data_IF_913561700732
#
_entry.id   IF_913561700732
#
_cell.length_a   1.000
_cell.length_b   1.000
_cell.length_c   1.000
_cell.angle_alpha   90.00
_cell.angle_beta   90.00
_cell.angle_gamma   90.00
#
_symmetry.space_group_name_H-M   'P 1'
#
loop_
_entity.id
_entity.type
_entity.pdbx_description
1 polymer ?
#
# COMPACT_ATOMS: atom_id res chain seq x y z
N UNK A 1 6.01 2.93 -16.01
CA UNK A 1 5.53 4.10 -15.30
C UNK A 1 5.59 4.01 -13.60
N UNK A 2 5.06 2.52 -13.28
CA UNK A 2 5.02 2.20 -11.58
C UNK A 2 6.41 1.81 -10.92
N UNK A 3 7.05 1.52 -12.21
CA UNK A 3 8.14 1.07 -11.64
C UNK A 3 9.13 2.21 -11.41
N UNK A 4 9.38 3.18 -12.70
CA UNK A 4 9.92 4.37 -12.29
C UNK A 4 9.40 5.25 -11.39
N UNK A 5 8.64 5.52 -10.59
CA UNK A 5 7.70 5.87 -9.84
C UNK A 5 8.28 5.62 -8.50
N UNK A 6 8.20 4.01 -8.48
CA UNK A 6 8.87 3.23 -7.37
C UNK A 6 10.09 3.36 -7.23
N UNK A 7 11.17 3.51 -8.11
CA UNK A 7 12.84 3.42 -8.17
C UNK A 7 13.21 5.28 -8.21
N UNK A 8 11.90 6.38 -8.14
CA UNK A 8 12.32 7.43 -8.40
C UNK A 8 13.27 7.50 -9.91
N UNK A 9 13.28 6.95 -11.01
CA UNK A 9 13.89 7.43 -12.24
C UNK A 9 12.61 7.65 -12.60
N UNK A 10 13.03 9.57 -13.09
CA UNK A 10 12.55 10.33 -13.96
C UNK A 10 12.81 10.09 -15.45
N UNK A 11 13.18 8.86 -16.25
CA UNK A 11 13.55 8.47 -17.33
C UNK A 11 13.11 7.04 -17.31
N UNK A 12 12.63 6.40 -18.50
CA UNK A 12 12.70 5.19 -18.92
C UNK A 12 13.59 4.68 -18.61
N UNK A 13 13.43 3.16 -17.90
CA UNK A 13 14.15 2.32 -17.65
C UNK A 13 14.85 1.36 -18.83
N UNK A 14 16.00 1.62 -18.71
CA UNK A 14 16.97 1.28 -19.91
C UNK A 14 17.24 0.18 -19.27
N UNK A 15 17.22 -1.03 -20.14
CA UNK A 15 17.90 -2.77 -19.56
C UNK A 15 18.98 -2.56 -20.64
N UNK A 16 19.76 -2.87 -20.37
CA UNK A 16 21.65 -3.28 -21.11
C UNK A 16 21.85 -4.58 -20.96
N UNK A 17 21.69 -5.57 -22.28
CA UNK A 17 21.80 -6.71 -22.12
C UNK A 17 22.98 -7.19 -22.43
N UNK A 18 23.28 -8.07 -21.94
CA UNK A 18 24.54 -8.80 -21.86
C UNK A 18 24.49 -10.40 -22.50
N UNK A 19 23.54 -10.60 -21.80
CA UNK A 19 23.49 -12.37 -23.27
C UNK A 19 22.04 -12.48 -23.37
N UNK A 20 21.46 -12.86 -24.26
CA UNK A 20 19.65 -12.66 -24.90
C UNK A 20 19.64 -14.05 -25.36
N UNK A 21 19.01 -14.80 -24.91
CA UNK A 21 18.22 -15.98 -25.57
C UNK A 21 17.24 -16.28 -25.60
N UNK A 22 16.99 -16.44 -27.30
CA UNK A 22 15.78 -16.01 -28.30
C UNK A 22 15.42 -17.52 -28.67
N UNK A 23 14.16 -18.54 -27.87
CA UNK A 23 13.84 -19.03 -28.63
C UNK A 23 12.50 -18.69 -29.51
N UNK A 24 12.46 -19.29 -30.46
CA UNK A 24 10.87 -19.25 -31.32
C UNK A 24 10.52 -20.28 -32.10
N UNK A 25 9.11 -20.82 -31.40
CA UNK A 25 8.67 -22.07 -31.95
C UNK A 25 7.26 -21.64 -32.33
N UNK A 26 7.54 -22.11 -34.03
CA UNK A 26 6.11 -21.57 -34.83
C UNK A 26 5.30 -23.53 -35.09
N UNK A 27 4.06 -23.65 -34.37
CA UNK A 27 3.73 -24.45 -34.54
C UNK A 27 2.71 -24.10 -36.28
N UNK A 28 3.34 -25.68 -36.98
CA UNK A 28 2.34 -25.18 -38.41
C UNK A 28 1.45 -25.85 -38.64
N UNK A 29 0.34 -26.43 -37.43
CA UNK A 29 -1.19 -26.98 -37.71
C UNK A 29 -2.10 -25.63 -37.37
N UNK A 30 -2.60 -26.29 -38.75
CA UNK A 30 -3.90 -25.30 -40.07
C UNK A 30 -5.04 -24.60 -38.82
N UNK A 31 -4.71 -25.14 -37.81
CA UNK A 31 -6.29 -24.94 -36.71
C UNK A 31 -5.65 -23.91 -35.60
N UNK A 32 -4.02 -23.87 -35.37
CA UNK A 32 -4.28 -23.30 -34.28
C UNK A 32 -2.53 -22.47 -34.42
N UNK A 33 -2.40 -21.63 -34.54
CA UNK A 33 -1.22 -20.44 -34.68
C UNK A 33 -0.79 -20.51 -33.40
N UNK A 34 -0.18 -20.99 -32.64
CA UNK A 34 0.22 -20.87 -31.57
C UNK A 34 1.66 -20.44 -31.68
N UNK A 35 2.12 -19.03 -31.40
CA UNK A 35 3.34 -18.32 -31.28
C UNK A 35 3.80 -18.57 -30.55
N UNK A 36 4.42 -19.27 -29.62
CA UNK A 36 5.01 -19.01 -28.72
C UNK A 36 6.69 -18.44 -28.54
N UNK A 37 6.99 -17.12 -28.22
CA UNK A 37 8.13 -16.63 -28.23
C UNK A 37 8.40 -16.51 -26.78
N UNK A 38 9.79 -17.43 -26.45
CA UNK A 38 10.24 -16.99 -24.94
C UNK A 38 11.47 -16.47 -25.37
N UNK A 39 11.67 -15.72 -24.56
CA UNK A 39 12.94 -14.90 -24.10
C UNK A 39 13.30 -14.93 -22.64
N UNK A 40 14.93 -15.42 -22.90
CA UNK A 40 15.91 -15.50 -21.81
C UNK A 40 16.97 -14.74 -21.59
N UNK A 41 17.01 -13.44 -20.32
CA UNK A 41 18.08 -12.61 -20.50
C UNK A 41 18.77 -12.38 -19.51
N UNK A 42 19.78 -11.89 -19.40
CA UNK A 42 20.63 -11.37 -18.21
C UNK A 42 21.12 -10.26 -18.60
N UNK A 43 20.72 -8.92 -17.68
CA UNK A 43 20.84 -7.63 -17.49
C UNK A 43 21.65 -6.33 -16.87
N UNK A 44 21.86 -5.37 -17.14
CA UNK A 44 22.32 -4.29 -15.83
C UNK A 44 20.94 -3.46 -16.24
N UNK A 45 20.56 -2.87 -15.10
CA UNK A 45 19.35 -2.16 -14.87
C UNK A 45 20.21 -0.60 -15.17
N UNK A 46 21.17 -0.41 -14.96
CA UNK A 46 21.06 0.84 -15.04
C UNK A 46 22.86 0.86 -15.78
N UNK A 47 23.35 2.04 -16.61
CA UNK A 47 24.80 2.11 -17.36
C UNK A 47 25.97 1.72 -16.51
N UNK A 48 26.06 2.44 -15.65
CA UNK A 48 27.48 1.77 -14.23
C UNK A 48 27.00 1.09 -12.97
N UNK A 49 25.63 0.54 -13.23
CA UNK A 49 25.36 -0.44 -12.10
C UNK A 49 25.74 -1.81 -12.44
N UNK A 50 27.24 -2.33 -12.19
CA UNK A 50 27.81 -3.73 -12.57
C UNK A 50 26.82 -4.51 -11.39
N UNK A 51 26.50 -3.79 -9.98
CA UNK A 51 25.52 -4.77 -8.68
C UNK A 51 24.25 -4.57 -9.41
N UNK A 52 23.21 -4.26 -10.17
CA UNK A 52 22.23 -3.61 -10.64
C UNK A 52 21.95 -4.59 -11.67
N UNK A 53 21.42 -5.91 -11.06
CA UNK A 53 21.27 -6.73 -12.69
C UNK A 53 19.84 -7.44 -12.69
N UNK A 54 19.22 -7.93 -13.83
CA UNK A 54 18.28 -8.48 -14.37
C UNK A 54 18.32 -10.19 -14.49
N UNK A 55 17.62 -11.26 -14.22
CA UNK A 55 17.78 -12.40 -14.78
C UNK A 55 15.87 -12.20 -15.43
N UNK A 56 16.01 -12.26 -16.66
CA UNK A 56 14.36 -12.53 -16.54
C UNK A 56 13.98 -13.52 -18.16
N UNK A 57 12.66 -14.28 -17.49
CA UNK A 57 12.33 -14.96 -19.17
C UNK A 57 11.06 -14.52 -19.23
N UNK A 58 10.45 -14.54 -20.27
CA UNK A 58 9.70 -13.41 -20.83
C UNK A 58 9.10 -14.32 -22.18
N UNK A 59 7.85 -14.99 -21.38
CA UNK A 59 7.20 -16.27 -22.77
C UNK A 59 5.85 -15.13 -23.21
N UNK A 60 5.74 -15.15 -24.52
CA UNK A 60 4.59 -14.81 -25.40
C UNK A 60 3.56 -15.91 -25.45
N UNK A 61 2.74 -16.57 -25.36
CA UNK A 61 1.91 -17.13 -26.27
C UNK A 61 0.34 -16.74 -26.24
N UNK A 62 0.14 -16.77 -27.65
CA UNK A 62 -0.89 -16.24 -28.41
C UNK A 62 -1.72 -14.67 -27.63
N UNK A 63 -2.31 -15.18 -26.36
CA UNK A 63 -3.14 -13.65 -25.62
C UNK A 63 -2.42 -13.58 -24.57
N UNK A 64 -1.43 -14.45 -24.31
CA UNK A 64 -0.87 -14.32 -22.77
C UNK A 64 0.81 -14.29 -22.90
N UNK A 65 0.93 -12.74 -22.16
CA UNK A 65 2.27 -13.06 -21.49
C UNK A 65 2.89 -13.21 -19.98
N UNK A 66 3.78 -14.01 -20.10
CA UNK A 66 3.85 -14.24 -18.85
C UNK A 66 5.27 -13.78 -18.21
N UNK A 67 6.11 -12.80 -17.53
CA UNK A 67 7.22 -12.58 -17.46
C UNK A 67 7.54 -13.43 -15.94
N UNK A 68 8.81 -13.82 -16.06
CA UNK A 68 9.44 -14.13 -14.55
C UNK A 68 10.36 -13.39 -14.48
N UNK A 69 10.59 -12.71 -13.41
CA UNK A 69 12.04 -11.72 -13.31
C UNK A 69 12.43 -11.96 -11.83
N UNK A 70 14.37 -11.97 -11.28
CA UNK A 70 14.57 -11.82 -10.29
C UNK A 70 15.64 -10.50 -10.50
N UNK A 71 15.67 -9.77 -9.93
CA UNK A 71 15.95 -8.15 -9.73
C UNK A 71 17.22 -8.08 -8.66
N UNK A 72 18.04 -7.70 -8.56
CA UNK A 72 19.35 -7.11 -7.46
C UNK A 72 19.30 -5.71 -8.02
N UNK A 73 18.83 -5.05 -6.69
CA UNK A 73 19.00 -3.19 -7.00
C UNK A 73 19.84 -2.85 -5.88
N UNK A 74 21.20 -2.21 -6.14
CA UNK A 74 22.22 -2.20 -4.94
C UNK A 74 22.38 -0.44 -4.76
N UNK A 75 22.34 0.14 -6.39
CA UNK A 75 22.82 1.51 -5.88
C UNK A 75 21.56 2.47 -6.58
N UNK A 76 20.45 2.58 -6.40
CA UNK A 76 19.00 3.05 -6.06
C UNK A 76 19.08 2.87 -4.50
N UNK A 77 17.68 3.65 -4.36
CA UNK A 77 16.74 4.10 -3.53
C UNK A 77 15.39 3.30 -3.66
N UNK A 78 14.41 2.63 -2.94
CA UNK A 78 13.39 2.11 -3.45
C UNK A 78 12.51 2.74 -2.07
N UNK A 79 11.70 3.57 -2.74
CA UNK A 79 10.45 4.73 -1.56
C UNK A 79 9.31 3.68 -1.97
N UNK A 80 8.88 3.60 -0.77
CA UNK A 80 6.81 3.53 -0.98
C UNK A 80 6.61 4.49 0.52
N UNK A 81 6.41 5.68 -0.02
CA UNK A 81 6.16 7.00 0.94
C UNK A 81 4.76 6.48 1.46
N UNK A 82 4.09 5.71 1.26
CA UNK A 82 2.45 5.46 1.79
C UNK A 82 2.72 4.83 3.28
N UNK A 83 3.76 3.82 3.31
CA UNK A 83 4.09 2.92 3.81
C UNK A 83 4.98 3.34 5.18
N UNK A 84 5.68 5.22 4.48
CA UNK A 84 7.03 5.20 5.08
C UNK A 84 8.53 4.03 4.98
N UNK A 85 8.47 3.45 4.11
CA UNK A 85 9.41 2.53 3.49
C UNK A 85 10.64 2.91 2.76
N UNK A 86 11.43 3.00 3.26
CA UNK A 86 13.13 3.83 2.62
C UNK A 86 13.92 2.14 2.30
N UNK A 87 14.25 1.76 0.91
CA UNK A 87 15.67 1.11 1.17
C UNK A 87 16.54 2.09 0.24
N UNK A 88 18.04 2.32 1.36
CA UNK A 88 18.81 3.30 1.01
C UNK A 88 19.55 2.68 0.09
N UNK A 89 20.58 3.87 -0.86
CA UNK A 89 21.44 3.36 -1.73
C UNK A 89 22.58 2.51 -1.18
N UNK A 90 23.29 1.88 -2.36
CA UNK A 90 24.34 0.80 -1.26
C UNK A 90 24.03 0.04 -1.00
N UNK A 91 22.60 -0.20 -0.81
CA UNK A 91 22.06 -1.68 0.29
C UNK A 91 21.48 -2.79 -0.94
N UNK A 92 22.05 -4.19 -0.75
CA UNK A 92 21.64 -4.87 -1.52
C UNK A 92 19.94 -5.35 -0.83
N UNK A 93 19.51 -5.52 -2.37
CA UNK A 93 18.05 -6.19 -1.90
C UNK A 93 18.12 -6.64 -3.83
N UNK A 94 16.78 -7.47 -3.58
CA UNK A 94 16.11 -8.68 -4.50
C UNK A 94 14.98 -8.05 -4.08
N UNK A 95 14.26 -8.19 -6.07
CA UNK A 95 12.90 -8.43 -6.15
C UNK A 95 12.62 -9.20 -6.69
N UNK A 96 11.87 -10.55 -6.16
CA UNK A 96 11.42 -11.18 -7.23
C UNK A 96 9.72 -11.39 -8.01
N UNK A 97 10.22 -11.09 -9.47
CA UNK A 97 8.47 -10.80 -9.92
C UNK A 97 7.82 -12.14 -10.73
N UNK A 98 6.87 -12.36 -10.75
CA UNK A 98 5.71 -12.83 -11.02
C UNK A 98 4.92 -12.10 -11.77
N UNK A 99 4.88 -12.38 -13.18
CA UNK A 99 3.35 -11.26 -13.58
C UNK A 99 2.73 -12.20 -14.78
N UNK A 100 1.59 -12.18 -15.23
CA UNK A 100 0.72 -12.41 -16.14
C UNK A 100 0.07 -11.38 -16.84
N UNK A 101 0.26 -11.46 -18.32
CA UNK A 101 -0.66 -10.08 -18.70
C UNK A 101 -1.60 -10.79 -20.15
N UNK A 102 -2.51 -10.33 -20.04
CA UNK A 102 -3.98 -10.79 -21.20
C UNK A 102 -3.73 -9.90 -22.10
N UNK A 103 -4.27 -9.90 -23.19
CA UNK A 103 -4.17 -9.22 -24.75
C UNK A 103 -5.41 -7.79 -24.05
N UNK A 104 -6.27 -8.67 -22.96
CA UNK A 104 -7.20 -6.80 -22.83
C UNK A 104 -7.03 -6.24 -21.71
N UNK A 105 -5.18 -6.20 -21.31
CA UNK A 105 -4.54 -4.76 -20.64
C UNK A 105 -4.65 -4.91 -19.38
N UNK A 106 -5.07 -6.09 -18.72
CA UNK A 106 -5.35 -5.95 -17.28
C UNK A 106 -3.67 -7.08 -16.53
N UNK A 107 -2.92 -6.53 -15.57
CA UNK A 107 -1.83 -6.81 -15.47
C UNK A 107 -2.50 -8.12 -14.07
N UNK A 108 -1.73 -8.90 -14.08
CA UNK A 108 -1.66 -10.03 -13.22
C UNK A 108 -0.38 -9.94 -12.65
N UNK A 109 -0.19 -9.75 -11.41
CA UNK A 109 1.14 -9.76 -10.99
C UNK A 109 0.86 -10.82 -9.97
N UNK A 110 1.55 -11.95 -10.16
CA UNK A 110 0.88 -13.38 -9.13
C UNK A 110 1.77 -13.37 -7.97
N UNK A 111 3.03 -12.96 -8.03
CA UNK A 111 3.97 -12.45 -7.11
C UNK A 111 5.01 -12.20 -7.06
N UNK A 112 4.88 -11.01 -6.26
CA UNK A 112 6.22 -10.01 -5.74
C UNK A 112 6.54 -10.11 -4.37
N UNK A 113 8.18 -10.31 -4.29
CA UNK A 113 8.61 -10.41 -3.57
C UNK A 113 9.93 -9.70 -3.37
N UNK A 114 9.91 -8.53 -1.95
CA UNK A 114 11.03 -7.97 -2.06
C UNK A 114 12.03 -8.27 -0.86
N UNK A 115 13.28 -8.11 -0.92
CA UNK A 115 13.69 -8.69 0.34
C UNK A 115 15.01 -7.49 0.44
N UNK A 116 15.52 -7.35 1.27
CA UNK A 116 16.77 -6.11 1.92
C UNK A 116 16.49 -6.29 3.21
N UNK A 117 18.19 -6.74 3.52
CA UNK A 117 18.59 -6.77 5.08
C UNK A 117 17.48 -8.17 5.42
N UNK A 118 17.11 -7.51 6.52
CA UNK A 118 16.19 -8.66 7.83
C UNK A 118 14.53 -7.90 6.99
N UNK A 119 14.46 -6.80 5.85
CA UNK A 119 13.15 -6.24 5.55
C UNK A 119 12.52 -7.30 4.10
N UNK A 120 11.22 -7.70 4.76
CA UNK A 120 10.23 -8.32 3.46
C UNK A 120 9.46 -7.85 3.45
N UNK A 121 8.75 -7.68 2.10
CA UNK A 121 7.40 -6.95 1.35
C UNK A 121 6.88 -8.20 0.53
N UNK A 122 5.57 -8.85 0.55
CA UNK A 122 5.31 -9.74 0.24
C UNK A 122 3.75 -9.40 -0.58
N UNK A 123 3.89 -9.56 -2.31
CA UNK A 123 2.61 -9.76 -2.63
C UNK A 123 2.25 -10.51 -3.17
N UNK A 124 0.86 -11.05 -2.95
CA UNK A 124 0.12 -12.17 -4.17
C UNK A 124 -0.90 -11.88 -4.59
N UNK A 125 -1.07 -12.30 -5.90
CA UNK A 125 -2.36 -12.07 -6.86
C UNK A 125 -2.66 -10.31 -6.86
N UNK A 126 -1.83 -10.06 -6.87
CA UNK A 126 -2.16 -8.22 -7.31
C UNK A 126 -3.04 -7.64 -8.58
N UNK A 127 -4.17 -7.83 -9.20
CA UNK A 127 -4.34 -7.17 -10.05
C UNK A 127 -4.29 -5.57 -10.39
N UNK A 128 -3.82 -5.08 -11.56
CA UNK A 128 -4.15 -3.80 -11.94
C UNK A 128 -4.82 -3.94 -13.56
N UNK A 129 -5.65 -2.68 -13.17
CA UNK A 129 -6.36 -2.01 -14.45
C UNK A 129 -5.47 -1.52 -15.38
N UNK A 130 -5.96 -1.53 -16.57
CA UNK A 130 -5.21 -0.53 -17.76
C UNK A 130 -4.99 0.80 -17.74
N UNK A 131 -5.96 1.39 -16.52
CA UNK A 131 -5.46 2.79 -16.46
C UNK A 131 -4.67 2.63 -15.03
N UNK A 132 -3.68 1.68 -15.05
CA UNK A 132 -2.97 1.35 -13.55
C UNK A 132 -3.39 1.58 -11.81
N UNK A 133 -4.78 1.66 -11.76
CA UNK A 133 -5.39 1.57 -10.77
C UNK A 133 -5.48 -0.61 -10.51
N UNK A 134 -5.73 -0.19 -8.59
CA UNK A 134 -5.38 -1.76 -8.27
C UNK A 134 -6.61 -1.89 -8.12
N UNK A 135 -7.26 -3.09 -8.71
CA UNK A 135 -8.92 -3.62 -8.90
C UNK A 135 -8.77 -4.89 -7.22
N UNK A 136 -7.94 -5.60 -7.40
CA UNK A 136 -8.24 -6.11 -6.42
C UNK A 136 -6.34 -6.93 -5.63
N UNK A 137 -6.30 -7.72 -4.62
CA UNK A 137 -4.87 -8.62 -4.28
C UNK A 137 -5.62 -9.55 -3.39
N UNK A 138 -4.62 -10.55 -3.23
CA UNK A 138 -5.02 -11.67 -2.32
C UNK A 138 -4.47 -11.58 -1.36
N UNK A 139 -3.01 -10.91 -1.43
CA UNK A 139 -2.48 -11.45 -0.15
C UNK A 139 -1.26 -10.28 0.09
N UNK A 140 -1.17 -9.34 0.83
CA UNK A 140 -0.29 -8.17 1.40
C UNK A 140 0.81 -8.48 2.62
N UNK A 141 1.83 -8.90 2.48
CA UNK A 141 2.63 -9.09 4.10
C UNK A 141 3.93 -7.87 4.02
N UNK A 142 3.63 -7.26 5.34
CA UNK A 142 5.22 -5.87 5.27
C UNK A 142 5.53 -6.71 6.53
N UNK A 143 7.07 -6.95 6.50
CA UNK A 143 7.77 -6.77 7.83
C UNK A 143 9.07 -6.17 7.22
N UNK A 144 9.01 -4.76 7.89
CA UNK A 144 10.10 -3.67 7.50
C UNK A 144 10.66 -2.67 8.71
N UNK A 145 11.92 -2.19 8.63
CA UNK A 145 11.69 -0.92 9.35
C UNK A 145 11.55 0.20 8.77
N UNK A 146 10.81 1.25 8.96
CA UNK A 146 10.68 2.25 8.36
C UNK A 146 11.87 3.60 8.19
N UNK A 147 11.31 4.50 7.53
CA UNK A 147 12.55 5.76 8.23
C UNK A 147 12.14 6.58 9.18
N UNK A 148 11.11 5.87 9.91
CA UNK A 148 11.33 6.67 11.52
C UNK A 148 11.73 5.21 12.26
N UNK A 149 12.61 4.48 12.05
CA UNK A 149 13.54 3.37 12.73
C UNK A 149 12.09 2.43 13.08
N UNK A 150 10.85 2.41 12.99
CA UNK A 150 9.67 1.89 13.77
C UNK A 150 9.22 0.62 12.73
N UNK A 151 9.26 -0.67 13.50
CA UNK A 151 9.09 -1.62 13.12
C UNK A 151 7.44 -1.93 12.51
N UNK A 152 7.52 -2.48 11.66
CA UNK A 152 5.74 -3.04 10.29
C UNK A 152 6.20 -4.20 10.49
N UNK A 153 4.79 -5.03 11.10
CA UNK A 153 4.67 -6.38 10.67
C UNK A 153 3.12 -6.44 10.74
N UNK A 154 2.69 -6.78 9.60
CA UNK A 154 1.53 -6.33 9.24
C UNK A 154 0.84 -7.39 8.02
N UNK A 155 0.10 -7.86 7.95
CA UNK A 155 -0.39 -8.73 7.39
C UNK A 155 -1.79 -8.44 6.87
N UNK A 156 -1.99 -7.94 4.94
CA UNK A 156 -3.53 -7.88 5.18
C UNK A 156 -3.97 -8.91 3.74
N UNK A 157 -4.89 -9.89 4.20
CA UNK A 157 -5.54 -11.32 3.31
C UNK A 157 -7.04 -10.81 2.60
N UNK A 158 -6.91 -11.20 1.70
CA UNK A 158 -8.69 -11.07 0.95
C UNK A 158 -9.41 -12.38 1.89
N UNK A 159 -10.91 -12.01 2.30
CA UNK A 159 -11.58 -13.22 2.52
C UNK A 159 -12.94 -12.95 2.12
N UNK A 160 -13.45 -13.24 0.94
CA UNK A 160 -14.58 -13.33 0.48
C UNK A 160 -14.59 -11.56 -0.45
N UNK A 161 -15.54 -11.01 0.46
CA UNK A 161 -16.22 -9.96 0.30
C UNK A 161 -15.01 -8.54 0.88
N UNK A 162 -14.37 -9.02 1.82
CA UNK A 162 -13.67 -8.16 2.54
C UNK A 162 -12.04 -8.61 2.52
N UNK A 163 -11.63 -7.91 3.42
CA UNK A 163 -10.44 -8.14 3.49
C UNK A 163 -9.71 -7.93 5.12
N UNK A 164 -8.78 -8.87 5.75
CA UNK A 164 -8.47 -9.00 7.38
C UNK A 164 -6.82 -7.92 7.24
N UNK A 165 -7.09 -7.59 7.78
CA UNK A 165 -5.97 -6.39 8.23
C UNK A 165 -5.39 -6.79 9.60
N UNK A 166 -4.26 -7.83 10.10
CA UNK A 166 -3.64 -8.15 11.04
C UNK A 166 -2.63 -7.73 10.83
N UNK A 167 -1.91 -7.53 12.34
CA UNK A 167 -0.63 -7.33 12.96
C UNK A 167 -0.13 -6.93 14.36
N UNK A 168 1.47 -7.03 14.33
CA UNK A 168 2.01 -6.61 15.52
C UNK A 168 2.10 -5.19 15.96
N UNK A 169 2.84 -4.68 14.83
CA UNK A 169 2.92 -3.71 14.74
C UNK A 169 2.87 -2.54 13.58
N UNK A 170 2.24 -1.28 13.27
CA UNK A 170 2.62 -0.74 12.35
C UNK A 170 2.62 0.90 12.45
N UNK A 171 3.53 1.41 11.88
CA UNK A 171 3.08 3.05 11.26
C UNK A 171 2.13 3.69 10.58
N UNK A 172 1.27 4.09 10.85
CA UNK A 172 -0.16 4.46 9.97
C UNK A 172 0.21 5.65 9.87
N UNK A 173 0.96 6.50 10.49
CA UNK A 173 1.45 7.99 10.02
C UNK A 173 1.10 8.60 8.74
N UNK A 174 1.93 8.38 8.02
CA UNK A 174 1.91 8.83 6.47
C UNK A 174 0.22 8.33 5.38
N UNK A 175 -0.29 6.92 6.41
CA UNK A 175 -1.69 7.08 5.47
C UNK A 175 -2.97 7.82 5.99
N UNK A 176 -2.59 8.01 7.67
CA UNK A 176 -3.36 9.08 8.58
C UNK A 176 -3.36 10.35 7.57
N UNK A 177 -1.66 10.61 7.31
CA UNK A 177 -1.85 12.06 7.03
C UNK A 177 -2.39 12.61 5.23
N UNK A 178 -1.80 11.26 4.39
CA UNK A 178 -2.61 11.35 3.14
C UNK A 178 -4.34 10.88 3.42
N UNK A 179 -4.73 10.34 4.01
CA UNK A 179 -6.18 10.50 4.84
C UNK A 179 -6.99 11.98 4.37
N UNK A 180 -6.13 12.77 5.32
CA UNK A 180 -6.76 13.96 5.42
C UNK A 180 -6.15 14.98 4.41
N UNK A 181 -5.51 14.89 3.39
CA UNK A 181 -5.62 15.29 2.59
C UNK A 181 -6.49 15.60 1.52
N UNK A 182 -7.45 16.65 1.78
CA UNK A 182 -8.59 16.69 0.83
C UNK A 182 -9.01 16.47 -0.18
N UNK A 183 -8.07 16.78 -1.51
CA UNK A 183 -7.83 16.88 -2.51
C UNK A 183 -6.61 15.78 -3.35
N UNK A 184 -6.52 15.05 -2.59
CA UNK A 184 -5.68 13.90 -3.38
C UNK A 184 -6.48 13.12 -4.52
N UNK A 185 -6.38 13.76 -5.50
CA UNK A 185 -6.88 12.95 -6.87
C UNK A 185 -6.15 11.29 -7.04
N UNK A 186 -5.11 11.28 -6.17
CA UNK A 186 -4.64 9.97 -6.08
C UNK A 186 -5.56 9.10 -4.74
N UNK A 187 -6.82 8.42 -4.83
CA UNK A 187 -7.08 7.18 -4.53
C UNK A 187 -6.46 6.22 -3.97
N UNK A 188 -6.22 5.76 -3.00
CA UNK A 188 -5.21 5.06 -2.04
C UNK A 188 -5.55 3.31 -3.02
N UNK A 189 -7.08 3.09 -2.86
CA UNK A 189 -7.59 1.95 -3.95
C UNK A 189 -8.92 2.22 -4.45
N UNK A 190 -8.31 1.74 -5.83
CA UNK A 190 -9.68 2.32 -7.00
C UNK A 190 -9.80 0.34 -7.34
N UNK A 191 -11.36 0.21 -6.42
CA UNK A 191 -11.76 -0.97 -6.64
C UNK A 191 -13.34 -0.36 -7.08
N UNK A 192 -13.95 0.17 -7.90
CA UNK A 192 -15.36 0.09 -8.14
C UNK A 192 -16.48 -0.79 -6.85
N UNK A 193 -15.87 -1.65 -6.40
CA UNK A 193 -16.78 -2.52 -5.17
C UNK A 193 -16.49 -1.98 -3.81
N UNK A 194 -17.04 -2.03 -3.30
CA UNK A 194 -17.21 -2.13 -1.49
C UNK A 194 -16.47 -2.26 -1.10
N UNK A 195 -15.39 -2.00 -0.61
CA UNK A 195 -14.37 -2.90 0.35
C UNK A 195 -14.23 -2.85 1.82
N UNK A 196 -14.49 -3.44 2.61
CA UNK A 196 -14.49 -3.99 4.34
C UNK A 196 -13.29 -4.00 4.73
N UNK A 197 -12.59 -3.70 5.42
CA UNK A 197 -11.28 -4.10 6.11
C UNK A 197 -11.61 -4.30 7.52
N UNK A 198 -11.32 -5.22 7.77
CA UNK A 198 -11.16 -5.87 9.08
C UNK A 198 -10.26 -6.06 9.91
N UNK A 199 -9.66 -4.95 11.30
CA UNK A 199 -8.59 -4.74 11.69
C UNK A 199 -8.42 -5.33 13.10
N UNK A 200 -7.17 -5.55 13.22
CA UNK A 200 -7.19 -6.45 14.68
C UNK A 200 -6.07 -5.97 14.72
N UNK A 201 -5.07 -5.03 14.73
CA UNK A 201 -3.49 -4.30 15.21
C UNK A 201 -3.37 -4.61 16.42
N UNK A 202 -2.09 -5.49 17.08
CA UNK A 202 -1.65 -4.84 18.46
C UNK A 202 -0.86 -3.76 18.78
N UNK A 203 -0.36 -2.94 17.73
CA UNK A 203 0.30 -1.62 18.23
C UNK A 203 0.05 -0.87 16.82
N UNK A 204 -0.64 0.56 17.02
CA UNK A 204 -0.72 1.53 15.54
C UNK A 204 0.23 2.32 16.10
N UNK A 205 1.29 3.05 15.78
CA UNK A 205 1.62 3.88 15.39
C UNK A 205 1.49 5.39 14.95
N UNK A 206 0.67 6.54 15.65
CA UNK A 206 0.00 7.48 14.75
C UNK A 206 0.81 8.55 14.63
N UNK A 207 2.27 8.66 14.88
CA UNK A 207 3.44 9.02 14.78
C UNK A 207 4.11 8.69 15.48
N UNK A 208 5.49 9.58 15.18
CA UNK A 208 6.86 8.94 15.71
C UNK A 208 6.92 8.84 17.47
N UNK A 209 6.31 9.31 17.75
CA UNK A 209 6.04 9.22 19.23
C UNK A 209 5.28 8.54 19.95
N UNK A 210 3.95 8.84 19.30
CA UNK A 210 2.60 7.87 20.07
C UNK A 210 2.12 7.01 19.34
N UNK A 211 1.09 6.27 20.03
CA UNK A 211 0.79 4.99 19.61
C UNK A 211 -0.60 4.58 20.14
N UNK A 212 -1.37 3.86 19.83
CA UNK A 212 -2.46 3.35 20.39
C UNK A 212 -2.27 1.42 20.09
N UNK A 213 -2.84 0.97 21.25
CA UNK A 213 -3.05 -0.78 21.53
C UNK A 213 -4.04 -1.08 20.94
N UNK A 214 -4.07 -2.27 20.87
CA UNK A 214 -5.50 -3.27 20.60
C UNK A 214 -6.39 -2.76 19.73
N UNK A 215 -5.91 -2.25 18.21
CA UNK A 215 -6.97 -1.14 17.35
C UNK A 215 -7.70 -2.55 16.63
N UNK A 216 -8.84 -2.17 16.90
CA UNK A 216 -10.05 -3.46 16.12
C UNK A 216 -10.84 -2.68 15.63
N UNK A 217 -11.71 -3.73 14.59
CA UNK A 217 -12.86 -3.23 14.24
C UNK A 217 -12.74 -3.25 12.72
N UNK A 218 -13.86 -2.24 11.79
CA UNK A 218 -13.97 -2.37 10.70
C UNK A 218 -13.74 -0.71 10.17
N UNK A 219 -13.05 -1.02 9.30
CA UNK A 219 -13.07 0.42 8.15
C UNK A 219 -13.59 -0.12 6.43
N UNK A 220 -14.51 1.28 5.89
CA UNK A 220 -15.51 0.73 4.81
C UNK A 220 -15.22 1.80 4.31
N UNK A 221 -15.00 1.13 2.58
CA UNK A 221 -14.74 2.09 1.34
C UNK A 221 -15.69 1.85 0.50
N UNK A 222 -16.34 2.86 -0.24
CA UNK A 222 -17.56 3.23 -1.69
C UNK A 222 -17.27 4.18 -2.51
N UNK A 223 -16.93 3.43 -3.30
CA UNK A 223 -16.53 4.78 -4.80
C UNK A 223 -14.91 5.20 -4.46
N UNK A 224 -14.20 4.32 -3.51
CA UNK A 224 -13.05 4.92 -3.10
C UNK A 224 -12.85 5.94 -2.14
N UNK A 225 -13.79 6.20 -1.51
CA UNK A 225 -13.99 7.21 -0.54
C UNK A 225 -14.43 6.26 0.99
N UNK A 226 -13.64 7.00 1.63
CA UNK A 226 -14.08 6.35 3.17
C UNK A 226 -15.23 6.44 3.46
N UNK A 227 -16.47 5.75 4.01
CA UNK A 227 -17.74 5.93 4.09
C UNK A 227 -18.84 5.15 5.18
N UNK A 228 -17.65 4.43 5.81
CA UNK A 228 -18.02 3.99 7.33
C UNK A 228 -16.52 3.19 8.12
N UNK A 229 -16.52 3.74 9.22
CA UNK A 229 -15.25 2.80 10.17
C UNK A 229 -16.10 3.05 11.64
N UNK A 230 -15.60 1.75 12.27
CA UNK A 230 -15.63 1.28 13.85
C UNK A 230 -14.17 1.45 14.44
N UNK A 231 -14.10 2.00 15.07
CA UNK A 231 -12.45 1.68 15.61
C UNK A 231 -12.58 2.01 17.03
N UNK A 232 -11.77 0.64 17.59
CA UNK A 232 -11.84 0.65 19.03
C UNK A 232 -10.16 0.92 18.84
N UNK A 233 -9.51 1.66 20.18
CA UNK A 233 -8.42 0.82 20.78
C UNK A 233 -8.41 2.02 21.97
N UNK A 234 -6.73 1.72 22.84
CA UNK A 234 -6.27 2.16 23.54
C UNK A 234 -4.92 2.91 23.69
N UNK A 235 -4.88 3.81 24.11
CA UNK A 235 -3.53 4.62 24.86
C UNK A 235 -2.80 3.80 25.52
N UNK A 236 -1.57 4.29 25.83
CA UNK A 236 -0.41 3.53 26.62
C UNK A 236 -0.93 3.34 28.05
N UNK A 237 -1.79 4.30 28.48
CA UNK A 237 -2.23 4.81 29.55
C UNK A 237 -3.63 4.00 29.71
N UNK A 238 -3.98 3.19 28.88
CA UNK A 238 -5.44 2.76 29.01
C UNK A 238 -6.37 3.24 28.33
N UNK A 239 -6.41 4.42 28.84
CA UNK A 239 -7.47 5.30 28.44
C UNK A 239 -7.93 5.16 26.51
N UNK A 240 -9.39 4.92 26.71
CA UNK A 240 -9.84 4.24 25.17
C UNK A 240 -9.87 5.32 24.41
N UNK A 241 -9.44 4.91 23.21
CA UNK A 241 -9.55 6.21 21.50
C UNK A 241 -10.38 4.99 20.68
N UNK A 242 -11.63 6.04 20.17
CA UNK A 242 -12.92 5.38 19.33
C UNK A 242 -12.74 6.43 18.15
N UNK A 243 -13.32 5.94 16.95
CA UNK A 243 -13.23 6.73 16.00
C UNK A 243 -14.59 5.68 15.30
N UNK A 244 -15.48 6.43 14.93
CA UNK A 244 -16.63 6.40 14.43
C UNK A 244 -16.88 7.46 12.90
N UNK A 245 -17.07 6.72 11.91
CA UNK A 245 -17.63 7.07 10.86
C UNK A 245 -18.30 6.37 10.07
N UNK A 246 -20.28 7.39 9.78
CA UNK A 246 -20.89 6.69 9.02
C UNK A 246 -21.17 7.52 7.80
N UNK A 247 -21.45 6.95 6.58
CA UNK A 247 -22.88 7.63 5.52
C UNK A 247 -24.49 7.60 6.27
N UNK A 248 -25.19 8.92 6.01
CA UNK A 248 -26.08 9.11 6.46
C UNK A 248 -26.78 8.97 5.40
N UNK A 249 -28.49 8.99 5.27
CA UNK A 249 -29.31 8.59 4.59
C UNK A 249 -29.32 9.95 3.55
N UNK A 250 -28.78 11.06 3.40
CA UNK A 250 -28.33 12.43 2.82
C UNK A 250 -27.25 12.27 2.26
N UNK A 251 -26.27 11.00 2.03
CA UNK A 251 -24.63 10.74 1.67
C UNK A 251 -24.06 11.78 2.36
N UNK A 252 -24.21 12.36 3.53
CA UNK A 252 -23.58 13.15 4.63
C UNK A 252 -22.47 11.70 5.09
N UNK A 253 -21.17 12.41 5.22
CA UNK A 253 -20.46 11.61 6.02
C UNK A 253 -19.89 12.20 7.38
N UNK A 254 -20.55 11.69 8.46
CA UNK A 254 -20.45 12.04 9.71
C UNK A 254 -18.86 10.95 10.65
N UNK A 255 -18.31 12.01 11.34
CA UNK A 255 -16.93 11.26 11.62
C UNK A 255 -17.28 12.01 13.25
N UNK A 256 -16.83 11.13 13.91
CA UNK A 256 -17.12 11.12 15.42
C UNK A 256 -15.67 10.48 15.79
N UNK A 257 -14.99 11.06 16.93
CA UNK A 257 -13.33 10.74 17.75
C UNK A 257 -13.58 11.18 19.23
N UNK A 258 -13.87 10.04 20.15
CA UNK A 258 -13.92 10.15 21.23
C UNK A 258 -12.41 10.07 22.37
N UNK A 259 -12.30 10.50 22.64
CA UNK A 259 -11.23 10.39 24.08
C UNK A 259 -10.78 11.01 25.21
N UNK A 260 -10.66 10.09 26.13
CA UNK A 260 -10.49 10.45 27.86
C UNK A 260 -8.58 11.08 27.95
N UNK A 261 -7.95 10.89 26.93
CA UNK A 261 -6.56 11.42 26.19
C UNK A 261 -6.07 12.15 25.18
N UNK A 262 -6.54 13.08 24.96
CA UNK A 262 -6.92 14.38 24.12
C UNK A 262 -4.92 14.63 23.79
N UNK A 263 -4.21 14.61 24.57
CA UNK A 263 -2.92 14.84 24.28
C UNK A 263 -2.36 14.48 23.50
N UNK A 264 -2.19 13.06 22.66
CA UNK A 264 -1.57 12.53 21.30
C UNK A 264 -2.29 13.32 20.24
N UNK A 265 -3.44 13.54 20.19
CA UNK A 265 -4.29 13.58 19.14
C UNK A 265 -4.24 15.13 19.01
N UNK A 266 -4.50 16.27 20.25
CA UNK A 266 -4.14 17.66 19.78
C UNK A 266 -2.65 18.05 19.38
N UNK A 267 -1.53 17.52 19.84
CA UNK A 267 -0.26 17.48 19.59
C UNK A 267 0.10 17.24 18.27
N UNK A 268 -0.27 15.95 17.48
CA UNK A 268 -0.24 15.58 16.36
C UNK A 268 -1.02 16.83 15.53
N UNK A 269 -2.39 17.09 15.52
CA UNK A 269 -2.66 17.75 14.94
C UNK A 269 -2.55 19.37 15.39
N UNK A 270 -2.06 19.55 16.22
CA UNK A 270 -1.96 21.43 16.24
C UNK A 270 -2.88 22.26 16.60
N UNK A 271 -4.34 21.56 16.69
CA UNK A 271 -5.47 22.25 16.91
C UNK A 271 -5.43 23.70 17.78
N UNK A 272 -4.62 23.29 18.70
CA UNK A 272 -5.31 24.26 19.98
C UNK A 272 -3.38 24.02 20.76
N UNK A 273 -2.33 25.11 21.19
CA UNK A 273 -1.79 24.71 22.33
C UNK A 273 -2.13 24.16 23.52
N UNK A 274 -1.54 23.53 24.95
CA UNK A 274 -2.18 23.42 26.32
C UNK A 274 -3.02 22.52 26.82
N UNK A 275 -3.83 22.03 25.88
CA UNK A 275 -4.64 20.96 26.19
C UNK A 275 -4.17 19.36 26.21
N UNK A 276 -3.29 19.24 27.24
CA UNK A 276 -2.66 17.91 27.79
C UNK A 276 -3.76 16.86 27.95
N UNK A 277 -4.97 17.57 29.24
CA UNK A 277 -5.57 16.88 29.81
C UNK A 277 -7.22 16.95 29.10
N UNK A 278 -8.10 16.08 30.08
CA UNK A 278 -9.41 16.12 29.71
C UNK A 278 -9.99 15.13 28.85
N UNK A 279 -11.20 15.31 28.01
CA UNK A 279 -12.10 14.80 27.23
C UNK A 279 -12.58 15.23 26.18
N UNK A 280 -12.08 14.74 25.29
CA UNK A 280 -11.83 15.23 23.53
C UNK A 280 -13.36 14.32 23.21
N UNK A 281 -14.48 15.48 22.54
CA UNK A 281 -15.22 14.85 21.63
C UNK A 281 -15.06 15.49 20.52
N UNK A 282 -14.74 14.88 19.29
CA UNK A 282 -15.19 15.96 17.73
C UNK A 282 -16.02 15.03 17.41
N UNK A 283 -16.63 16.39 16.11
CA UNK A 283 -17.27 15.49 15.54
C UNK A 283 -17.30 16.34 14.07
N UNK A 284 -17.81 15.82 12.97
CA UNK A 284 -17.42 16.52 11.85
C UNK A 284 -18.69 16.42 10.76
N UNK A 285 -19.28 16.66 10.29
CA UNK A 285 -20.22 16.37 9.02
C UNK A 285 -19.81 16.79 7.92
N UNK A 286 -19.50 16.43 6.90
CA UNK A 286 -19.61 16.17 5.53
C UNK A 286 -19.99 16.18 4.93
N UNK A 287 -20.48 16.93 3.45
CA UNK A 287 -21.31 16.95 2.67
C UNK A 287 -21.04 17.59 1.40
N UNK A 288 -20.50 16.76 0.90
CA UNK A 288 -19.65 17.32 -0.95
C UNK A 288 -18.26 17.59 -0.83
N UNK A 289 -18.20 18.96 -0.97
CA UNK A 289 -16.54 19.53 -0.32
C UNK A 289 -16.80 20.39 0.67
N UNK A 290 -17.88 20.27 1.50
CA UNK A 290 -18.03 21.28 2.94
C UNK A 290 -17.97 20.54 3.94
N UNK A 291 -17.32 20.78 5.34
CA UNK A 291 -17.35 20.14 6.27
C UNK A 291 -17.02 21.17 7.23
N UNK A 292 -18.23 21.34 8.17
CA UNK A 292 -18.41 21.30 9.42
C UNK A 292 -18.32 20.93 10.90
N UNK A 293 -17.25 21.48 11.56
CA UNK A 293 -16.49 20.36 12.55
C UNK A 293 -16.47 21.33 14.01
N UNK A 294 -17.10 20.38 15.02
CA UNK A 294 -17.21 20.98 16.16
C UNK A 294 -15.75 20.30 17.33
N UNK A 295 -15.08 20.69 17.75
CA UNK A 295 -14.31 20.09 18.38
C UNK A 295 -14.48 20.46 20.50
N UNK A 296 -14.97 19.78 21.29
CA UNK A 296 -15.24 20.08 22.51
C UNK A 296 -14.19 19.25 23.57
N UNK A 297 -13.34 20.09 24.10
CA UNK A 297 -12.57 19.63 24.98
C UNK A 297 -13.05 19.93 26.90
N UNK A 298 -13.42 19.24 27.48
CA UNK A 298 -14.01 18.86 28.23
C UNK A 298 -12.69 18.68 29.92
N UNK A 299 -13.21 19.39 30.99
CA UNK A 299 -12.25 19.19 32.70
C UNK A 299 -10.53 18.94 31.27
N UNK A 300 -10.14 19.82 31.23
CA UNK A 300 -8.46 20.42 30.92
C UNK A 300 -8.05 21.21 31.80
#
# INVERSE_FOLDING_TARGET
KLFNEILNVNNNLEIFDTNLDITYETSSLKQNNIKLLSLNGNSYLFENGQKDKIQYQLTNQENKVELIANINIYSKPILLNLINFEKKENVNSSIKLKLTSNKNRSILLNKIIFKSKNDEIYLEDLRIKSNNQIENFKKIELNFTDKSNLQNNLVVKAQKKNYLVTGSKFNASKIIDHSLKINSKNNLFVSDNNNIFKINIEKVYIDKKNYIKNLKGDIGFKNNKLNTANLISFFPNGEKFELNVNETQNNEIVTQIFTRYPKPIVQRYKFIDGFDEGVLNFQSVKKDNISNSVLIIDNF
#
